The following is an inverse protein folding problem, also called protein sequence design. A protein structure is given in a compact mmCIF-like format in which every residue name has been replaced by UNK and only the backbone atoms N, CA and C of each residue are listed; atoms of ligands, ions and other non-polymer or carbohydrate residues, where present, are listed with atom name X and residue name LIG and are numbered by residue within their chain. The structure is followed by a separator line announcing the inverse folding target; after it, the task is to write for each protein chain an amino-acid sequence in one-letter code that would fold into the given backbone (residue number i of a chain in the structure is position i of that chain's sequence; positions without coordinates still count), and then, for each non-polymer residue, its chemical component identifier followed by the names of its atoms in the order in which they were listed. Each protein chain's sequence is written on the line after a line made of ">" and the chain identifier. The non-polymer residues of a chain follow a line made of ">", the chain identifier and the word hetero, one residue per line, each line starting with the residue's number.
data_IF_845015384345
#
_entry.id   IF_845015384345
#
_cell.length_a   1.000
_cell.length_b   1.000
_cell.length_c   1.000
_cell.angle_alpha   90.00
_cell.angle_beta   90.00
_cell.angle_gamma   90.00
#
_symmetry.space_group_name_H-M   'P 1'
#
loop_
_entity.id
_entity.type
_entity.pdbx_description
1 polymer ?
#
# COMPACT_ATOMS: atom_id res chain seq x y z
N UNK A 1 14.97 -10.71 15.29
CA UNK A 1 13.40 -10.78 14.74
C UNK A 1 12.80 -9.70 13.57
N UNK A 2 12.55 -10.44 12.42
CA UNK A 2 12.12 -9.58 11.17
C UNK A 2 10.85 -9.50 11.85
N UNK A 3 10.23 -8.24 11.24
CA UNK A 3 8.90 -7.45 11.64
C UNK A 3 8.40 -7.12 10.52
N UNK A 4 7.01 -7.52 9.80
CA UNK A 4 6.40 -6.60 8.47
C UNK A 4 4.99 -6.33 8.91
N UNK A 5 5.13 -5.10 8.95
CA UNK A 5 3.93 -4.57 9.11
C UNK A 5 2.57 -4.02 7.71
N UNK A 6 1.46 -3.81 7.70
CA UNK A 6 1.17 -3.56 6.65
C UNK A 6 -0.41 -3.14 6.91
N UNK A 7 0.02 -1.60 6.70
CA UNK A 7 -1.25 -0.49 6.58
C UNK A 7 -1.79 0.12 5.53
N UNK A 8 -3.16 0.35 5.66
CA UNK A 8 -4.00 0.73 4.56
C UNK A 8 -3.60 2.56 4.28
N UNK A 9 -3.26 2.57 3.89
CA UNK A 9 -3.58 4.60 3.11
C UNK A 9 -5.08 4.60 2.93
N UNK A 10 -5.26 5.58 4.06
CA UNK A 10 -6.98 6.18 3.26
C UNK A 10 -6.75 7.77 2.96
N UNK A 11 -8.00 7.64 2.18
CA UNK A 11 -8.28 9.32 1.57
C UNK A 11 -8.94 9.91 2.84
N UNK A 12 -9.52 11.42 2.39
CA UNK A 12 -10.05 12.20 3.71
C UNK A 12 -11.52 11.17 3.62
N UNK A 13 -11.93 11.00 2.87
CA UNK A 13 -13.35 10.10 2.60
C UNK A 13 -13.00 8.85 2.88
N UNK A 14 -12.06 8.60 3.79
CA UNK A 14 -12.09 7.09 4.66
C UNK A 14 -12.05 5.79 3.19
N UNK A 15 -11.74 6.34 1.88
CA UNK A 15 -11.43 5.36 1.02
C UNK A 15 -9.85 4.77 0.87
N UNK A 16 -10.11 3.14 1.05
CA UNK A 16 -8.27 3.17 0.70
C UNK A 16 -8.07 3.21 -0.72
N UNK A 17 -6.93 4.59 -0.69
CA UNK A 17 -6.22 4.41 -1.81
C UNK A 17 -4.72 3.76 -1.78
N UNK A 18 -4.48 2.91 -1.08
CA UNK A 18 -3.18 2.22 -1.46
C UNK A 18 -2.80 1.60 0.03
N UNK A 19 -1.75 1.51 0.02
CA UNK A 19 -1.15 0.16 0.92
C UNK A 19 0.28 0.30 1.37
N UNK A 20 0.57 0.89 2.63
CA UNK A 20 2.10 0.96 3.11
C UNK A 20 2.45 -0.44 3.53
N UNK A 21 3.65 -1.23 3.42
CA UNK A 21 4.32 -2.01 3.77
C UNK A 21 5.51 -1.64 4.20
N UNK A 22 6.12 -2.13 5.94
CA UNK A 22 7.43 -1.69 6.56
C UNK A 22 7.56 -3.19 7.07
N UNK A 23 9.16 -3.00 6.60
CA UNK A 23 9.69 -4.20 7.20
C UNK A 23 10.90 -3.53 8.09
N UNK A 24 10.94 -4.51 9.47
CA UNK A 24 12.29 -4.08 10.03
C UNK A 24 12.59 -4.89 10.87
N UNK A 25 13.83 -4.87 10.80
CA UNK A 25 14.83 -5.99 11.89
C UNK A 25 15.38 -5.33 13.45
N UNK A 26 14.77 -5.83 14.24
CA UNK A 26 14.83 -5.65 15.66
C UNK A 26 14.63 -3.98 16.02
N UNK A 27 13.29 -3.63 15.38
CA UNK A 27 12.63 -1.99 15.40
C UNK A 27 13.47 -1.34 14.34
N UNK A 28 14.47 -1.60 13.75
CA UNK A 28 15.29 -0.79 13.04
C UNK A 28 14.86 -1.06 11.46
N UNK A 29 13.84 0.36 11.03
CA UNK A 29 13.45 0.09 9.41
C UNK A 29 14.39 0.19 8.54
N UNK A 30 14.25 -0.90 7.89
CA UNK A 30 15.28 -1.83 6.71
C UNK A 30 14.19 -1.04 5.52
N UNK A 31 13.61 -1.07 5.49
CA UNK A 31 11.97 -0.85 3.65
C UNK A 31 10.92 -0.32 4.47
N UNK A 32 10.66 0.99 3.30
CA UNK A 32 9.20 0.85 3.51
C UNK A 32 9.07 1.28 1.76
N UNK A 33 7.65 0.63 1.63
CA UNK A 33 7.05 0.32 0.28
C UNK A 33 5.61 1.20 0.62
N UNK A 34 5.61 1.71 -0.75
CA UNK A 34 3.84 2.25 -0.63
C UNK A 34 3.52 1.42 -2.57
N UNK A 35 2.58 0.99 -2.22
CA UNK A 35 1.55 0.60 -3.20
C UNK A 35 0.22 1.71 -3.73
N UNK A 36 0.08 2.59 -4.40
CA UNK A 36 -0.96 3.07 -4.47
C UNK A 36 -1.80 2.63 -5.77
N UNK A 37 -3.00 2.80 -5.23
CA UNK A 37 -4.08 2.24 -6.43
C UNK A 37 -4.21 3.59 -7.46
N UNK A 38 -4.83 3.52 -8.62
CA UNK A 38 -5.37 4.47 -9.45
C UNK A 38 -6.24 5.73 -9.31
N UNK A 39 -7.27 5.13 -8.02
CA UNK A 39 -8.04 5.94 -7.14
C UNK A 39 -7.31 7.09 -6.36
N UNK A 40 -5.82 6.97 -6.28
CA UNK A 40 -5.02 8.21 -5.71
C UNK A 40 -4.92 9.19 -6.18
N UNK A 41 -4.83 9.09 -8.11
CA UNK A 41 -4.91 9.78 -9.29
C UNK A 41 -5.84 10.25 -9.53
N UNK A 42 -6.79 10.11 -9.12
CA UNK A 42 -8.53 10.48 -9.71
C UNK A 42 -8.91 9.63 -11.22
N UNK A 43 -8.22 8.67 -11.13
CA UNK A 43 -8.50 7.44 -12.07
C UNK A 43 -9.91 7.08 -11.49
N UNK A 44 -11.12 7.33 -12.50
CA UNK A 44 -11.93 6.96 -11.18
C UNK A 44 -12.82 5.35 -11.79
N UNK A 45 -11.97 4.85 -13.22
CA UNK A 45 -12.34 3.74 -13.67
C UNK A 45 -10.69 2.99 -14.47
N UNK A 46 -10.87 1.91 -13.98
CA UNK A 46 -9.68 1.38 -14.95
C UNK A 46 -10.04 -0.36 -14.44
N UNK A 47 -9.24 -1.39 -15.18
CA UNK A 47 -9.76 -2.39 -15.38
C UNK A 47 -8.23 -2.93 -14.41
N UNK A 48 -8.58 -3.33 -13.64
CA UNK A 48 -7.82 -4.28 -12.65
C UNK A 48 -7.61 -5.25 -13.76
N UNK A 49 -6.17 -5.36 -14.22
CA UNK A 49 -5.93 -6.81 -14.73
C UNK A 49 -5.14 -7.50 -14.13
N UNK A 50 -5.68 -8.41 -13.41
CA UNK A 50 -5.23 -9.05 -12.30
C UNK A 50 -4.39 -10.43 -13.60
N UNK A 51 -3.07 -10.41 -13.64
CA UNK A 51 -2.73 -11.38 -14.43
C UNK A 51 -2.12 -12.15 -12.62
N UNK A 52 -2.46 -13.83 -13.09
CA UNK A 52 -2.28 -14.62 -12.20
C UNK A 52 -1.07 -14.77 -12.16
N UNK A 53 0.30 -14.87 -12.22
CA UNK A 53 1.19 -15.40 -12.78
C UNK A 53 1.81 -16.51 -11.39
#
# INVERSE_FOLDING_TARGET
>A
MITKTTEPLLNDKGKVIGTQVEYRLFGILLMKKVLYKPEKYGIEFYDDYFTLI
#
